data_IF_878345261181
#
_entry.id   IF_878345261181
#
_cell.length_a   1.000
_cell.length_b   1.000
_cell.length_c   1.000
_cell.angle_alpha   90.00
_cell.angle_beta   90.00
_cell.angle_gamma   90.00
#
_symmetry.space_group_name_H-M   'P 1'
#
loop_
_entity.id
_entity.type
_entity.pdbx_description
1 polymer ?
#
# COMPACT_ATOMS: atom_id res chain seq x y z
N UNK A 1 7.88 -21.25 5.85
CA UNK A 1 7.24 -20.41 5.38
C UNK A 1 5.44 -20.68 6.37
N UNK A 2 4.88 -22.23 6.10
CA UNK A 2 3.71 -22.13 6.63
C UNK A 2 3.38 -21.95 8.19
N UNK A 3 5.16 -22.32 8.70
CA UNK A 3 4.87 -22.79 10.30
C UNK A 3 5.44 -21.39 10.71
N UNK A 4 5.60 -19.90 9.88
CA UNK A 4 6.32 -18.97 10.01
C UNK A 4 5.38 -17.36 10.32
N UNK A 5 4.25 -18.34 9.09
CA UNK A 5 2.62 -17.04 8.85
C UNK A 5 1.90 -17.44 10.28
N UNK A 6 1.57 -18.91 10.79
CA UNK A 6 0.97 -19.41 11.75
C UNK A 6 1.56 -18.61 12.84
N UNK A 7 2.99 -18.67 13.24
CA UNK A 7 3.24 -18.08 14.34
C UNK A 7 3.18 -16.26 14.10
N UNK A 8 2.99 -15.89 13.19
CA UNK A 8 2.97 -14.60 13.46
C UNK A 8 1.56 -14.17 13.83
N UNK A 9 0.33 -14.97 12.60
CA UNK A 9 -0.93 -15.09 13.31
C UNK A 9 -1.34 -14.80 14.24
N UNK A 10 -0.10 -15.47 15.54
CA UNK A 10 -0.94 -15.47 16.80
C UNK A 10 -0.18 -14.53 17.61
N UNK A 11 1.00 -14.04 17.25
CA UNK A 11 1.86 -13.51 17.78
C UNK A 11 1.24 -11.37 17.70
N UNK A 12 1.17 -11.39 16.62
CA UNK A 12 0.22 -9.76 15.80
C UNK A 12 -0.76 -9.84 17.10
N UNK A 13 -0.99 -8.51 17.39
CA UNK A 13 -1.98 -8.19 18.22
C UNK A 13 -3.10 -7.33 16.92
N UNK A 14 -4.24 -7.81 16.03
CA UNK A 14 -5.14 -7.67 15.22
C UNK A 14 -5.98 -6.85 15.80
N UNK A 15 -6.17 -6.01 16.81
CA UNK A 15 -7.56 -5.60 17.61
C UNK A 15 -7.19 -3.79 16.22
N UNK A 16 -6.21 -3.66 16.12
CA UNK A 16 -6.08 -2.87 15.47
C UNK A 16 -6.87 -2.50 14.18
N UNK A 17 -6.97 -3.55 13.45
CA UNK A 17 -7.55 -4.04 12.64
C UNK A 17 -9.25 -3.26 11.88
N UNK A 18 -10.06 -3.36 13.48
CA UNK A 18 -11.23 -3.41 13.76
C UNK A 18 -11.46 -2.19 13.35
N UNK A 19 -9.97 -1.04 13.81
CA UNK A 19 -10.57 0.96 14.22
C UNK A 19 -10.15 1.21 12.04
N UNK A 20 -9.58 0.33 11.82
CA UNK A 20 -9.34 0.62 9.86
C UNK A 20 -10.57 -0.43 9.44
N UNK A 21 -11.28 -0.83 9.79
CA UNK A 21 -12.44 -1.24 8.85
C UNK A 21 -13.06 -0.78 7.96
N UNK A 22 -13.81 -0.04 8.47
CA UNK A 22 -14.37 1.14 7.99
C UNK A 22 -13.76 2.31 6.98
N UNK A 23 -12.52 2.26 7.06
CA UNK A 23 -11.19 3.12 6.12
C UNK A 23 -11.30 2.57 5.25
N UNK A 24 -10.43 0.85 5.18
CA UNK A 24 -10.29 0.24 4.56
C UNK A 24 -11.74 -0.23 3.41
N UNK A 25 -12.68 -0.19 3.32
CA UNK A 25 -14.00 -0.52 2.28
C UNK A 25 -14.10 0.75 1.59
N UNK A 26 -14.05 2.09 2.51
CA UNK A 26 -14.55 3.21 1.62
C UNK A 26 -13.16 3.53 0.80
N UNK A 27 -12.41 3.02 1.26
CA UNK A 27 -10.81 3.48 0.23
C UNK A 27 -11.27 2.82 -0.62
N UNK A 28 -11.46 1.78 -0.77
CA UNK A 28 -11.80 0.14 -1.83
C UNK A 28 -12.55 0.55 -2.91
N UNK A 29 -13.88 1.48 -1.97
CA UNK A 29 -14.71 1.94 -3.28
C UNK A 29 -14.14 2.89 -3.32
N UNK A 30 -13.67 4.20 -3.20
CA UNK A 30 -12.96 5.37 -4.25
C UNK A 30 -11.79 4.67 -4.77
N UNK A 31 -11.17 3.94 -4.85
CA UNK A 31 -10.19 3.11 -5.78
C UNK A 31 -10.87 3.14 -7.03
N UNK A 32 -11.69 1.88 -6.62
CA UNK A 32 -13.05 1.46 -7.23
C UNK A 32 -13.90 2.26 -8.32
N UNK A 33 -13.52 3.32 -7.99
CA UNK A 33 -14.56 4.59 -8.76
C UNK A 33 -13.49 5.12 -9.97
N UNK A 34 -12.73 5.17 -9.74
CA UNK A 34 -11.62 5.88 -10.60
C UNK A 34 -11.31 4.42 -11.69
N UNK A 35 -11.97 4.61 -12.84
CA UNK A 35 -11.02 3.43 -13.93
C UNK A 35 -10.00 3.49 -14.20
N UNK A 36 -9.40 2.34 -14.55
CA UNK A 36 -8.14 1.99 -14.78
C UNK A 36 -8.30 0.61 -15.84
N UNK A 37 -8.48 1.03 -17.26
CA UNK A 37 -8.24 -0.17 -18.47
C UNK A 37 -7.04 -0.32 -17.99
N UNK A 38 -6.51 -1.73 -19.12
CA UNK A 38 -5.20 -1.92 -19.21
C UNK A 38 -4.71 -1.33 -20.27
N UNK A 39 -3.26 -0.26 -19.66
CA UNK A 39 -2.87 0.82 -20.45
C UNK A 39 -3.55 2.48 -20.42
N UNK A 40 -3.99 2.50 -19.49
CA UNK A 40 -5.41 3.57 -19.27
C UNK A 40 -5.29 4.24 -17.47
N UNK A 41 -4.10 3.18 -17.47
CA UNK A 41 -4.46 3.75 -15.67
C UNK A 41 -3.47 4.66 -15.04
N UNK A 42 -3.25 5.79 -15.89
CA UNK A 42 -3.13 7.01 -15.43
C UNK A 42 -3.32 7.89 -14.10
N UNK A 43 -4.90 8.04 -14.49
CA UNK A 43 -5.30 8.17 -13.54
C UNK A 43 -5.68 7.85 -11.88
N UNK A 44 -5.74 6.72 -11.84
CA UNK A 44 -5.62 5.88 -10.54
C UNK A 44 -4.40 6.28 -9.79
N UNK A 45 -3.42 5.98 -10.97
CA UNK A 45 -1.72 6.53 -10.10
C UNK A 45 -1.90 7.77 -9.83
N UNK A 46 -2.35 8.59 -10.37
CA UNK A 46 -2.31 9.99 -9.80
C UNK A 46 -3.01 9.64 -8.69
N UNK A 47 -3.96 9.32 -8.69
CA UNK A 47 -4.75 9.30 -6.92
C UNK A 47 -3.86 8.75 -6.14
N UNK A 48 -2.92 7.35 -6.27
CA UNK A 48 -2.15 6.43 -5.85
C UNK A 48 -1.18 7.32 -5.54
N UNK A 49 -0.26 8.29 -6.18
CA UNK A 49 0.77 9.23 -5.77
C UNK A 49 0.56 10.38 -4.93
N UNK A 50 -0.75 10.78 -5.13
CA UNK A 50 -1.15 11.84 -4.38
C UNK A 50 -1.40 10.64 -2.48
N UNK A 51 -2.60 9.76 -2.49
CA UNK A 51 -2.43 8.88 -1.29
C UNK A 51 -0.91 8.38 -0.57
N UNK A 52 0.33 8.52 -0.88
CA UNK A 52 1.21 7.82 -0.69
C UNK A 52 1.72 9.08 0.06
N UNK A 53 1.71 10.37 -0.95
CA UNK A 53 2.33 11.92 0.19
C UNK A 53 1.25 11.77 0.94
N UNK A 54 0.22 12.17 1.25
CA UNK A 54 -0.86 12.24 2.32
C UNK A 54 -0.80 11.20 3.28
N UNK A 55 -0.31 9.82 2.94
CA UNK A 55 0.00 8.75 3.91
C UNK A 55 1.32 9.42 4.49
N UNK A 56 2.44 9.84 4.10
CA UNK A 56 3.74 10.34 4.81
C UNK A 56 5.05 9.34 4.17
N UNK A 57 4.77 8.95 3.51
CA UNK A 57 5.67 8.07 2.26
C UNK A 57 6.37 9.10 1.86
N UNK A 58 7.70 8.99 1.88
CA UNK A 58 9.19 9.33 1.29
C UNK A 58 9.56 9.08 0.02
N UNK A 59 10.25 9.71 -0.65
CA UNK A 59 10.69 9.43 -2.13
C UNK A 59 9.22 9.16 -2.78
N UNK A 60 8.42 9.78 -2.87
CA UNK A 60 7.23 9.32 -3.74
C UNK A 60 7.66 9.59 -5.13
N UNK A 61 7.08 8.49 -5.73
CA UNK A 61 7.53 8.62 -7.39
C UNK A 61 6.90 7.84 -8.31
N UNK A 62 6.12 8.47 -9.68
CA UNK A 62 5.53 7.76 -10.84
C UNK A 62 6.28 7.56 -11.94
N UNK A 63 6.84 6.50 -12.37
CA UNK A 63 7.03 6.38 -13.25
C UNK A 63 6.70 6.14 -15.17
N UNK A 64 7.09 5.91 -16.22
CA UNK A 64 6.38 6.11 -17.25
C UNK A 64 5.30 5.52 -17.61
N UNK A 65 5.40 4.29 -17.06
CA UNK A 65 4.41 3.30 -16.66
C UNK A 65 2.96 3.49 -15.75
N UNK A 66 2.96 4.59 -14.95
CA UNK A 66 2.25 4.78 -13.91
C UNK A 66 2.80 3.65 -12.69
N UNK A 67 3.73 3.35 -12.42
CA UNK A 67 3.85 2.51 -11.16
C UNK A 67 4.03 3.82 -10.16
N UNK A 68 3.85 3.79 -9.22
CA UNK A 68 3.80 4.35 -8.03
C UNK A 68 4.93 3.54 -7.08
N UNK A 69 5.80 4.28 -6.71
CA UNK A 69 6.51 4.28 -5.55
C UNK A 69 6.82 4.87 -4.47
N UNK A 70 6.90 4.09 -3.38
CA UNK A 70 7.04 5.31 -2.15
C UNK A 70 8.10 4.28 -0.87
N UNK A 71 8.65 5.11 -0.01
CA UNK A 71 9.61 4.43 1.31
C UNK A 71 8.58 4.79 2.16
N UNK A 72 8.56 3.90 2.86
CA UNK A 72 8.58 4.17 4.57
C UNK A 72 10.01 3.29 5.26
N UNK A 73 10.72 4.80 6.16
CA UNK A 73 11.87 4.77 6.26
C UNK A 73 12.02 3.40 7.64
N UNK A 74 12.19 2.66 7.70
CA UNK A 74 12.54 1.67 8.96
C UNK A 74 12.97 2.33 9.91
N UNK A 75 12.56 1.83 11.35
CA UNK A 75 13.33 2.23 12.41
C UNK A 75 14.97 1.47 12.66
N UNK A 76 15.24 0.41 11.89
CA UNK A 76 16.48 -0.29 12.14
C UNK A 76 16.93 -0.19 10.70
N UNK A 77 17.78 0.25 10.50
CA UNK A 77 18.85 0.27 9.10
C UNK A 77 19.23 -0.94 8.37
N UNK A 78 19.66 -2.02 9.39
CA UNK A 78 20.39 -2.69 9.33
C UNK A 78 19.16 -4.11 9.15
N UNK A 79 17.90 -3.83 9.57
CA UNK A 79 17.23 -4.83 8.88
C UNK A 79 17.16 -4.86 7.58
N UNK A 80 16.64 -6.34 6.68
CA UNK A 80 16.60 -6.48 5.63
C UNK A 80 14.86 -5.41 5.00
N UNK A 81 15.05 -5.08 3.60
CA UNK A 81 13.98 -4.36 3.34
C UNK A 81 12.55 -5.20 2.99
N UNK A 82 11.17 -4.74 2.90
CA UNK A 82 10.39 -5.50 2.72
C UNK A 82 9.30 -4.47 1.98
N UNK A 83 9.58 -5.33 0.47
CA UNK A 83 9.06 -4.50 -0.51
C UNK A 83 7.60 -5.13 -0.46
N UNK A 84 5.99 -4.39 -0.83
CA UNK A 84 4.93 -4.98 -0.49
C UNK A 84 4.27 -3.88 -2.33
N UNK A 85 3.70 -5.12 -2.97
CA UNK A 85 3.53 -4.30 -3.83
C UNK A 85 1.78 -5.05 -4.13
N UNK A 86 1.34 -4.16 -5.43
CA UNK A 86 0.02 -4.74 -5.62
C UNK A 86 -0.20 -3.92 -7.18
N UNK A 87 -1.12 -4.54 -7.92
CA UNK A 87 -1.19 -4.03 -9.26
C UNK A 87 -2.87 -2.95 -8.98
N UNK A 88 -2.70 -2.31 -9.99
CA UNK A 88 -3.91 -1.26 -10.26
C UNK A 88 -4.89 -1.90 -11.10
#
# INVERSE_FOLDING_TARGET
>A
MKNTVGELFKTINWSDLDSLKDWIIDFGIKVQQIPAPTFEEGVRAEFMEQTFIDCGLQQVERDELNNVYGLLPGKDHDAPALMITAHT
#
